data_IF_288635100812
#
_entry.id   IF_288635100812
#
_cell.length_a   1.000
_cell.length_b   1.000
_cell.length_c   1.000
_cell.angle_alpha   90.00
_cell.angle_beta   90.00
_cell.angle_gamma   90.00
#
_symmetry.space_group_name_H-M   'P 1'
#
loop_
_entity.id
_entity.type
_entity.pdbx_description
1 polymer ?
#
# COMPACT_ATOMS: atom_id res chain seq x y z
N UNK A 1 -11.96 16.99 27.62
CA UNK A 1 -11.16 17.45 25.92
C UNK A 1 -10.25 16.07 26.63
N UNK A 2 -9.82 15.60 25.22
CA UNK A 2 -8.10 14.06 25.44
C UNK A 2 -7.40 15.05 26.01
N UNK A 3 -7.08 14.71 27.31
CA UNK A 3 -5.49 15.07 27.32
C UNK A 3 -4.52 14.03 27.07
N UNK A 4 -3.56 14.74 25.70
CA UNK A 4 -2.38 13.85 25.29
C UNK A 4 -3.29 13.34 24.05
N UNK A 5 -4.15 13.82 23.17
CA UNK A 5 -4.59 13.05 21.92
C UNK A 5 -4.18 14.47 21.39
N UNK A 6 -4.08 14.11 19.96
CA UNK A 6 -4.53 14.90 19.09
C UNK A 6 -4.92 14.01 18.22
N UNK A 7 -6.55 15.07 17.27
CA UNK A 7 -7.71 14.19 16.28
C UNK A 7 -7.28 15.01 14.96
N UNK A 8 -7.32 14.34 14.06
CA UNK A 8 -8.11 14.86 12.27
C UNK A 8 -8.88 14.44 11.82
N UNK A 9 -9.85 14.93 11.15
CA UNK A 9 -11.00 14.13 10.71
C UNK A 9 -11.02 13.89 9.11
N UNK A 10 -12.00 13.38 8.37
CA UNK A 10 -11.77 13.18 7.33
C UNK A 10 -10.33 12.85 6.22
N UNK A 11 -10.14 11.77 7.48
CA UNK A 11 -8.65 11.25 7.57
C UNK A 11 -8.10 10.54 6.30
N UNK A 12 -8.77 9.22 5.97
CA UNK A 12 -7.97 8.44 4.54
C UNK A 12 -8.79 8.94 3.40
N UNK A 13 -9.92 9.64 3.10
CA UNK A 13 -10.32 10.24 2.52
C UNK A 13 -9.17 11.17 1.70
N UNK A 14 -9.02 12.08 2.64
CA UNK A 14 -7.76 13.01 2.30
C UNK A 14 -6.20 12.72 2.56
N UNK A 15 -5.53 11.73 2.56
CA UNK A 15 -4.21 11.59 2.39
C UNK A 15 -4.18 11.61 4.06
N UNK A 16 -4.76 11.57 4.73
CA UNK A 16 -4.17 12.61 5.98
C UNK A 16 -2.66 12.31 7.23
N UNK A 17 -2.35 11.05 6.86
CA UNK A 17 -1.72 10.10 7.75
C UNK A 17 -0.01 10.64 8.40
N UNK A 18 0.23 11.50 7.01
CA UNK A 18 1.56 11.93 7.08
C UNK A 18 1.34 13.54 8.14
N UNK A 19 0.28 14.01 7.87
CA UNK A 19 -0.10 15.25 8.36
C UNK A 19 -0.19 15.07 9.90
N UNK A 20 -0.67 14.29 10.55
CA UNK A 20 -0.92 13.77 11.72
C UNK A 20 0.24 13.66 12.31
N UNK A 21 0.81 12.61 11.42
CA UNK A 21 2.39 12.12 12.32
C UNK A 21 3.11 13.35 12.40
N UNK A 22 3.16 14.55 11.50
CA UNK A 22 3.74 15.58 11.72
C UNK A 22 3.48 16.50 12.77
N UNK A 23 2.10 16.68 13.07
CA UNK A 23 1.66 17.21 14.20
C UNK A 23 2.16 16.22 15.58
N UNK A 24 1.88 15.04 15.46
CA UNK A 24 2.60 14.22 16.75
C UNK A 24 3.57 14.37 17.23
N UNK A 25 4.50 14.77 16.28
CA UNK A 25 5.61 15.06 16.27
C UNK A 25 6.21 16.32 17.11
N UNK A 26 5.78 17.01 16.22
CA UNK A 26 5.88 18.75 16.85
C UNK A 26 5.07 18.67 18.01
N UNK A 27 3.94 18.10 18.40
CA UNK A 27 3.31 18.73 20.02
C UNK A 27 3.98 17.68 20.46
N UNK A 28 4.76 16.44 20.86
CA UNK A 28 5.19 16.01 21.71
C UNK A 28 6.71 16.58 21.99
N UNK A 29 7.33 17.70 20.80
CA UNK A 29 8.58 18.17 20.88
C UNK A 29 8.23 19.45 22.15
N UNK A 30 6.81 19.61 21.72
CA UNK A 30 5.96 21.03 22.85
C UNK A 30 6.12 20.76 24.39
N UNK A 31 5.38 19.25 24.37
CA UNK A 31 4.87 18.95 25.48
C UNK A 31 5.67 18.12 26.43
N UNK A 32 7.09 17.62 25.62
CA UNK A 32 7.90 16.99 26.20
C UNK A 32 7.41 15.67 26.96
N UNK A 33 6.15 14.61 26.28
CA UNK A 33 5.87 13.72 26.28
C UNK A 33 5.37 13.05 25.07
N UNK A 34 4.77 11.72 25.19
CA UNK A 34 4.33 11.20 23.96
C UNK A 34 3.15 11.70 24.12
N UNK A 35 2.17 12.07 22.69
CA UNK A 35 0.88 11.81 22.59
C UNK A 35 0.89 11.24 21.36
N UNK A 36 -0.42 10.83 21.65
CA UNK A 36 -1.38 10.17 20.57
C UNK A 36 -1.84 11.04 19.78
N UNK A 37 -1.95 10.20 18.41
CA UNK A 37 -2.64 10.89 17.11
C UNK A 37 -3.84 10.00 16.44
N UNK A 38 -5.06 10.36 16.74
CA UNK A 38 -6.40 9.77 16.19
C UNK A 38 -6.95 10.61 14.87
N UNK A 39 -6.77 9.80 13.99
CA UNK A 39 -7.29 10.13 12.46
C UNK A 39 -8.63 9.15 12.60
N UNK A 40 -10.00 9.90 12.48
CA UNK A 40 -11.20 9.64 12.22
C UNK A 40 -11.41 9.85 10.61
N UNK A 41 -11.92 8.84 9.66
CA UNK A 41 -12.49 8.75 8.61
C UNK A 41 -13.94 9.60 8.26
N UNK A 42 -14.30 10.38 6.96
CA UNK A 42 -15.30 11.28 6.85
C UNK A 42 -16.80 10.18 7.67
N UNK A 43 -16.97 8.99 7.33
CA UNK A 43 -17.94 8.11 7.50
C UNK A 43 -17.75 7.38 8.48
N UNK A 44 -17.20 8.09 9.76
CA UNK A 44 -16.84 7.32 10.53
C UNK A 44 -17.02 8.43 11.87
N UNK A 45 -17.37 7.63 12.97
CA UNK A 45 -17.52 8.12 14.16
C UNK A 45 -16.41 7.85 15.41
N UNK A 46 -15.57 8.51 16.59
CA UNK A 46 -15.49 7.84 17.51
C UNK A 46 -16.27 8.27 19.11
N UNK A 47 -16.62 7.41 19.49
CA UNK A 47 -17.40 7.64 21.23
C UNK A 47 -16.64 7.20 22.19
N UNK A 48 -16.06 8.69 22.76
CA UNK A 48 -14.88 8.10 24.27
C UNK A 48 -16.07 8.38 25.34
N UNK A 49 -15.98 7.32 26.24
CA UNK A 49 -16.39 6.99 27.45
C UNK A 49 -15.65 8.02 28.18
N UNK A 50 -15.86 8.13 29.71
CA UNK A 50 -15.74 9.17 30.29
C UNK A 50 -14.12 8.19 31.30
N UNK A 51 -14.05 7.36 31.34
CA UNK A 51 -12.76 6.09 31.76
C UNK A 51 -11.68 5.92 30.22
N UNK A 52 -11.80 6.62 29.49
CA UNK A 52 -10.85 6.73 28.16
C UNK A 52 -11.47 5.58 27.51
N UNK A 53 -11.82 4.75 27.68
CA UNK A 53 -12.19 3.72 26.84
C UNK A 53 -13.24 4.30 25.47
N UNK A 54 -13.00 4.11 23.95
CA UNK A 54 -13.77 4.27 22.88
C UNK A 54 -13.92 3.58 21.96
N UNK A 55 -15.18 3.70 21.05
CA UNK A 55 -15.59 2.69 20.71
C UNK A 55 -15.47 3.41 18.80
N UNK A 56 -15.66 2.64 17.82
CA UNK A 56 -15.85 3.00 16.18
C UNK A 56 -16.95 2.85 15.89
N UNK A 57 -17.77 3.98 15.05
CA UNK A 57 -18.58 3.56 14.61
C UNK A 57 -18.83 4.32 13.24
N UNK A 58 -19.48 3.37 12.23
CA UNK A 58 -19.27 3.59 10.80
C UNK A 58 -20.18 3.22 9.60
N UNK A 59 -20.86 4.08 8.98
CA UNK A 59 -21.09 4.40 8.30
C UNK A 59 -21.23 3.14 6.45
N UNK A 60 -20.05 3.19 6.50
CA UNK A 60 -19.17 3.10 4.84
C UNK A 60 -18.03 1.58 5.49
N UNK A 61 -18.49 0.51 4.64
CA UNK A 61 -17.33 -0.53 4.63
C UNK A 61 -16.11 0.03 4.68
N UNK A 62 -15.12 -0.66 5.85
CA UNK A 62 -13.58 -0.23 5.65
C UNK A 62 -13.56 1.50 6.82
N UNK A 63 -14.85 2.34 6.49
CA UNK A 63 -14.46 3.27 7.21
C UNK A 63 -13.89 2.91 8.59
N UNK A 64 -13.09 4.11 9.50
CA UNK A 64 -12.66 3.14 10.87
C UNK A 64 -11.93 4.91 11.37
N UNK A 65 -11.05 4.44 12.41
CA UNK A 65 -9.74 5.38 12.79
C UNK A 65 -8.62 4.90 12.82
N UNK A 66 -7.81 5.38 12.62
CA UNK A 66 -6.35 5.36 12.36
C UNK A 66 -5.73 5.93 13.84
N UNK A 67 -4.94 5.00 14.85
CA UNK A 67 -4.27 4.96 15.79
C UNK A 67 -2.69 5.78 15.83
N UNK A 68 -2.46 6.78 15.59
CA UNK A 68 -0.94 7.25 15.54
C UNK A 68 -0.31 7.32 17.32
N UNK A 69 0.66 6.27 17.63
CA UNK A 69 1.54 5.82 18.96
C UNK A 69 2.67 6.84 18.61
N UNK A 70 2.41 8.05 19.66
CA UNK A 70 3.60 8.63 19.59
C UNK A 70 4.90 8.01 20.23
N UNK A 71 6.18 8.59 20.97
CA UNK A 71 6.62 8.79 21.61
C UNK A 71 8.26 8.59 20.51
N UNK A 72 8.27 9.51 19.92
CA UNK A 72 9.15 8.95 18.66
C UNK A 72 10.69 9.57 19.21
N UNK A 73 11.50 8.68 18.83
CA UNK A 73 13.00 8.59 19.49
C UNK A 73 13.76 9.99 18.65
N UNK A 74 13.12 10.73 17.58
CA UNK A 74 14.33 11.46 17.13
C UNK A 74 13.31 12.80 17.14
N UNK A 75 13.92 13.81 17.77
CA UNK A 75 13.15 15.26 17.67
C UNK A 75 13.47 15.51 16.40
N UNK A 76 12.46 16.74 16.20
CA UNK A 76 12.18 17.41 15.32
C UNK A 76 13.67 18.56 14.92
N UNK A 77 13.96 18.92 14.56
CA UNK A 77 15.05 20.12 14.07
C UNK A 77 13.99 21.42 12.79
N UNK A 78 14.01 22.53 13.46
CA UNK A 78 13.34 23.43 12.72
C UNK A 78 14.06 23.66 11.35
N UNK A 79 13.11 23.81 10.82
CA UNK A 79 13.50 24.08 8.59
C UNK A 79 14.18 23.00 8.37
N UNK A 80 14.48 21.56 8.85
CA UNK A 80 14.96 20.46 8.24
C UNK A 80 13.92 19.42 8.24
N UNK A 81 13.81 18.73 7.06
CA UNK A 81 13.12 17.86 6.44
C UNK A 81 12.72 16.91 8.08
N UNK A 82 11.33 16.60 8.44
CA UNK A 82 11.08 15.02 9.17
C UNK A 82 11.79 13.99 9.02
N UNK A 83 12.38 13.58 10.01
CA UNK A 83 13.09 11.90 9.75
C UNK A 83 12.35 11.07 10.63
N UNK A 84 11.76 10.00 10.95
CA UNK A 84 11.36 8.89 11.88
C UNK A 84 11.69 8.07 11.55
N UNK A 85 12.68 7.22 12.29
CA UNK A 85 12.64 5.42 12.20
C UNK A 85 11.76 4.26 11.94
N UNK A 86 10.69 4.82 13.11
CA UNK A 86 9.41 4.23 13.27
C UNK A 86 8.26 4.78 13.48
N UNK A 87 7.15 4.77 13.16
CA UNK A 87 5.68 5.18 13.33
C UNK A 87 4.83 4.22 13.46
N UNK A 88 4.38 3.56 14.61
CA UNK A 88 3.51 2.77 14.56
C UNK A 88 2.20 3.32 14.69
N UNK A 89 1.30 2.50 13.86
CA UNK A 89 -0.18 2.82 13.94
C UNK A 89 -1.24 1.64 13.30
N UNK A 90 -2.62 2.01 14.32
CA UNK A 90 -3.14 0.56 14.34
C UNK A 90 -4.74 1.31 13.39
N UNK A 91 -5.23 0.46 13.26
CA UNK A 91 -6.65 0.80 12.38
C UNK A 91 -7.38 0.07 13.14
N UNK A 92 -8.43 0.81 13.72
CA UNK A 92 -9.85 0.48 14.80
C UNK A 92 -10.95 0.57 13.44
N UNK A 93 -11.60 -0.65 13.05
CA UNK A 93 -12.87 -0.49 13.22
C UNK A 93 -13.78 -1.01 14.19
N UNK A 94 -14.80 -0.85 13.67
CA UNK A 94 -16.48 -0.80 14.11
C UNK A 94 -16.48 -1.88 15.06
N UNK A 95 -15.63 -3.03 15.50
CA UNK A 95 -14.89 -4.26 16.15
C UNK A 95 -14.42 -3.78 17.22
N UNK A 96 -13.60 -2.57 17.36
CA UNK A 96 -12.51 -2.45 17.75
C UNK A 96 -12.99 -1.23 18.90
N UNK A 97 -12.15 -1.87 19.97
CA UNK A 97 -11.95 -0.81 20.95
C UNK A 97 -10.76 -0.32 21.52
N UNK A 98 -10.97 0.30 21.71
CA UNK A 98 -9.78 1.89 21.68
C UNK A 98 -9.35 2.28 23.60
N UNK A 99 -8.14 2.66 23.63
CA UNK A 99 -7.89 3.21 25.22
C UNK A 99 -7.13 4.32 25.43
N UNK A 100 -7.83 5.59 25.38
CA UNK A 100 -7.14 6.43 25.44
C UNK A 100 -6.64 6.89 26.83
N UNK A 101 -5.77 7.78 27.14
CA UNK A 101 -4.56 7.92 25.89
C UNK A 101 -3.41 7.15 25.33
N UNK A 102 -3.68 5.86 25.75
CA UNK A 102 -2.44 4.82 25.68
C UNK A 102 -2.35 4.40 24.66
N UNK A 103 -3.42 4.60 23.43
CA UNK A 103 -3.34 3.99 22.38
C UNK A 103 -3.36 2.42 22.15
N UNK A 104 -3.89 1.22 23.03
CA UNK A 104 -4.00 0.13 22.90
C UNK A 104 -5.46 0.07 21.95
N UNK A 105 -5.90 -0.38 21.81
CA UNK A 105 -7.06 -0.71 20.31
C UNK A 105 -7.36 -2.82 20.78
N UNK A 106 -7.89 -2.86 20.96
CA UNK A 106 -8.26 -4.27 21.45
C UNK A 106 -8.84 -5.00 19.99
N UNK A 107 -8.49 -5.95 19.49
CA UNK A 107 -8.93 -6.08 18.18
C UNK A 107 -9.10 -5.04 16.91
N UNK A 108 -8.13 -5.04 16.50
CA UNK A 108 -7.66 -4.17 15.51
C UNK A 108 -7.77 -4.34 14.05
N UNK A 109 -8.53 -3.98 13.25
CA UNK A 109 -8.84 -4.16 12.14
C UNK A 109 -7.15 -4.33 11.47
N UNK A 110 -6.64 -3.53 11.13
CA UNK A 110 -5.21 -3.54 10.65
C UNK A 110 -3.82 -2.95 12.05
N UNK A 111 -2.82 -3.78 11.84
CA UNK A 111 -1.37 -2.65 12.38
C UNK A 111 -0.54 -2.02 10.87
N UNK A 112 -0.17 -1.28 10.92
CA UNK A 112 0.89 -1.20 10.00
C UNK A 112 2.12 0.12 10.56
N UNK A 113 3.28 0.06 9.69
CA UNK A 113 4.23 0.58 10.45
C UNK A 113 4.98 1.20 9.28
N UNK A 114 5.17 2.42 10.09
CA UNK A 114 6.19 3.57 8.83
C UNK A 114 7.27 4.21 9.64
N UNK A 115 8.23 4.33 8.66
CA UNK A 115 9.13 5.41 8.52
C UNK A 115 9.14 6.91 8.54
N UNK A 116 10.02 8.12 8.38
CA UNK A 116 9.41 9.22 7.38
C UNK A 116 11.03 9.28 7.07
N UNK A 117 11.69 9.32 6.15
CA UNK A 117 12.58 9.46 5.37
C UNK A 117 12.52 11.08 4.31
N UNK A 118 13.45 11.74 4.78
CA UNK A 118 13.06 13.17 4.02
C UNK A 118 11.89 14.29 3.93
N UNK A 119 11.23 13.92 4.75
CA UNK A 119 9.66 13.94 5.37
C UNK A 119 8.10 13.31 4.28
N UNK A 120 9.65 12.07 3.59
CA UNK A 120 8.53 11.14 2.78
C UNK A 120 8.16 10.36 3.95
N UNK A 121 6.67 9.80 3.73
CA UNK A 121 6.18 8.46 4.65
C UNK A 121 6.50 7.58 3.52
N UNK A 122 7.50 6.29 4.53
CA UNK A 122 7.66 5.30 3.97
C UNK A 122 6.75 4.13 4.67
N UNK A 123 6.42 3.03 3.85
CA UNK A 123 5.42 2.04 4.85
C UNK A 123 6.85 1.30 4.70
N UNK A 124 6.92 0.01 6.15
CA UNK A 124 8.29 -0.68 6.78
C UNK A 124 7.28 -2.13 6.98
N UNK A 125 5.78 -2.68 6.35
CA UNK A 125 5.57 -3.59 6.50
C UNK A 125 5.93 -4.56 5.45
N UNK A 126 6.63 -5.77 5.32
CA UNK A 126 7.02 -6.21 4.39
C UNK A 126 6.46 -6.23 3.06
N UNK A 127 7.01 -5.39 1.92
CA UNK A 127 5.60 -5.69 1.40
C UNK A 127 5.55 -6.87 0.27
N UNK A 128 4.30 -7.35 -0.28
CA UNK A 128 3.68 -8.06 -0.58
C UNK A 128 3.68 -8.08 -2.18
N UNK A 129 4.02 -9.24 -3.03
CA UNK A 129 3.36 -9.05 -4.67
C UNK A 129 2.95 -10.36 -5.17
N UNK A 130 1.48 -10.35 -5.54
CA UNK A 130 1.09 -11.24 -6.14
C UNK A 130 1.05 -11.25 -7.56
N UNK A 131 1.32 -11.90 -8.40
CA UNK A 131 1.41 -12.40 -9.81
C UNK A 131 0.21 -13.21 -10.23
N UNK A 132 -0.34 -13.21 -11.76
CA UNK A 132 -0.97 -14.41 -11.97
C UNK A 132 -0.64 -13.99 -13.90
N UNK A 133 -0.10 -15.81 -14.15
CA UNK A 133 0.80 -15.82 -15.68
C UNK A 133 -1.07 -15.96 -16.57
N UNK A 134 -2.28 -15.85 -16.08
CA UNK A 134 -2.54 -15.87 -16.99
C UNK A 134 -4.02 -17.17 -17.21
N UNK A 135 -5.15 -17.13 -17.65
CA UNK A 135 -6.19 -18.09 -18.00
C UNK A 135 -5.90 -19.13 -19.66
N UNK A 136 -6.81 -20.18 -19.42
CA UNK A 136 -7.06 -20.76 -20.24
C UNK A 136 -5.94 -21.79 -20.88
N UNK A 137 -5.21 -22.02 -19.79
CA UNK A 137 -4.09 -22.99 -19.98
C UNK A 137 -4.88 -24.23 -19.16
N UNK A 138 -5.13 -25.04 -19.78
CA UNK A 138 -5.62 -26.61 -19.01
C UNK A 138 -4.06 -26.85 -18.57
N UNK A 139 -4.37 -27.40 -17.32
CA UNK A 139 -2.60 -28.09 -16.85
C UNK A 139 -2.74 -29.54 -17.55
N UNK A 140 -4.09 -30.35 -17.92
CA UNK A 140 -3.69 -31.79 -18.34
C UNK A 140 -3.21 -31.27 -20.42
N UNK A 141 -2.79 -30.05 -20.63
CA UNK A 141 -2.31 -30.37 -21.91
C UNK A 141 -0.92 -30.06 -21.82
N UNK A 142 -0.51 -29.43 -20.44
CA UNK A 142 0.96 -28.78 -20.25
C UNK A 142 2.16 -30.37 -20.04
N UNK A 143 3.00 -30.46 -21.34
CA UNK A 143 3.86 -30.94 -20.59
C UNK A 143 5.02 -30.19 -19.63
N UNK A 144 5.60 -31.74 -18.91
CA UNK A 144 6.48 -31.29 -17.63
C UNK A 144 7.90 -30.19 -18.03
N UNK A 145 8.16 -30.07 -19.25
CA UNK A 145 8.86 -29.00 -19.91
C UNK A 145 7.93 -27.64 -19.68
N UNK A 146 7.05 -27.54 -20.29
CA UNK A 146 6.25 -26.76 -20.36
C UNK A 146 5.86 -25.82 -19.01
N UNK A 147 5.37 -26.66 -18.28
CA UNK A 147 5.24 -26.38 -16.38
C UNK A 147 6.52 -25.80 -15.64
N UNK A 148 7.65 -26.40 -16.43
CA UNK A 148 8.75 -25.63 -15.30
C UNK A 148 9.36 -24.62 -15.82
N UNK A 149 9.26 -24.32 -17.33
CA UNK A 149 9.32 -23.23 -18.15
C UNK A 149 8.30 -21.86 -17.56
N UNK A 150 7.13 -22.22 -17.67
CA UNK A 150 6.13 -20.76 -17.00
C UNK A 150 6.32 -20.51 -15.21
N UNK A 151 6.74 -22.09 -14.64
CA UNK A 151 6.95 -21.80 -13.45
C UNK A 151 8.70 -20.85 -13.17
N UNK A 152 9.56 -21.06 -13.84
CA UNK A 152 11.00 -20.25 -13.78
C UNK A 152 10.63 -18.95 -14.54
N UNK A 153 9.44 -18.61 -15.17
CA UNK A 153 9.17 -17.38 -15.66
C UNK A 153 8.46 -16.42 -14.85
N UNK A 154 7.90 -17.43 -14.10
CA UNK A 154 6.65 -16.75 -12.97
C UNK A 154 7.61 -16.18 -11.73
N UNK A 155 8.41 -17.42 -11.34
CA UNK A 155 9.69 -16.99 -10.48
C UNK A 155 10.17 -16.02 -10.96
N UNK A 156 10.76 -15.62 -12.11
CA UNK A 156 11.71 -14.46 -12.21
C UNK A 156 10.75 -12.90 -12.28
N UNK A 157 9.79 -13.07 -12.47
CA UNK A 157 8.81 -12.32 -12.46
C UNK A 157 8.41 -11.61 -11.02
N UNK A 158 8.45 -12.50 -10.05
CA UNK A 158 8.13 -12.70 -8.92
C UNK A 158 9.41 -11.47 -8.17
N UNK A 159 11.01 -12.18 -8.80
CA UNK A 159 11.96 -12.07 -7.93
C UNK A 159 12.05 -10.16 -9.12
N UNK A 160 11.74 -10.14 -9.71
CA UNK A 160 12.56 -8.38 -10.44
C UNK A 160 11.29 -7.60 -10.22
N UNK A 161 10.11 -8.35 -9.56
CA UNK A 161 9.10 -6.76 -9.05
C UNK A 161 9.32 -6.98 -7.46
N UNK A 162 9.86 -7.91 -6.65
CA UNK A 162 10.26 -7.88 -5.37
C UNK A 162 11.24 -7.52 -5.20
N UNK A 163 12.70 -7.50 -6.07
CA UNK A 163 13.61 -6.05 -5.61
C UNK A 163 13.47 -5.23 -6.31
N UNK A 164 12.36 -4.43 -6.80
CA UNK A 164 12.02 -3.32 -6.41
C UNK A 164 11.33 -2.80 -5.05
N UNK A 165 10.17 -3.68 -5.04
CA UNK A 165 9.90 -3.09 -3.50
C UNK A 165 10.99 -3.36 -2.13
N UNK A 166 11.74 -4.16 -2.49
CA UNK A 166 12.75 -4.59 -1.58
C UNK A 166 13.77 -3.40 -1.49
N UNK A 167 13.90 -2.45 -2.74
CA UNK A 167 14.70 -1.24 -2.79
C UNK A 167 13.79 -0.19 -2.42
N UNK A 168 12.85 -0.04 -1.71
CA UNK A 168 11.96 0.77 -0.91
C UNK A 168 10.99 1.71 -2.51
N UNK A 169 11.11 0.70 -4.08
CA UNK A 169 10.41 1.32 -4.90
C UNK A 169 9.24 1.76 -4.54
N UNK A 170 7.96 2.52 -5.51
CA UNK A 170 6.80 2.61 -5.79
C UNK A 170 6.06 0.92 -6.17
N UNK A 171 4.63 0.79 -5.68
CA UNK A 171 4.15 -0.41 -6.11
C UNK A 171 4.72 -0.56 -7.98
N UNK A 172 3.93 0.43 -8.70
CA UNK A 172 3.71 0.44 -9.82
C UNK A 172 5.50 0.45 -10.46
N UNK A 173 6.62 1.01 -10.12
CA UNK A 173 7.58 0.23 -10.31
C UNK A 173 8.16 -1.58 -10.18
N UNK A 174 7.64 -1.45 -9.38
CA UNK A 174 7.59 -3.50 -8.59
C UNK A 174 6.08 -4.09 -10.44
N UNK A 175 5.57 -3.48 -10.11
CA UNK A 175 4.23 -4.45 -11.27
C UNK A 175 5.03 -4.14 -12.88
N UNK A 176 5.27 -3.22 -12.87
CA UNK A 176 5.99 -3.16 -14.49
C UNK A 176 7.25 -3.48 -14.32
N UNK A 177 8.18 -3.70 -13.62
CA UNK A 177 8.95 -4.93 -13.59
C UNK A 177 8.70 -6.45 -13.72
N UNK A 178 8.07 -6.73 -12.91
CA UNK A 178 7.26 -8.36 -12.77
C UNK A 178 6.34 -8.43 -14.44
N UNK A 179 5.88 -7.48 -14.51
CA UNK A 179 5.20 -7.65 -16.05
C UNK A 179 5.46 -7.95 -17.09
N UNK A 180 6.81 -6.88 -17.37
CA UNK A 180 8.03 -6.92 -18.08
C UNK A 180 8.43 -8.73 -18.58
N UNK A 181 9.08 -9.21 -17.60
CA UNK A 181 9.40 -10.04 -17.13
C UNK A 181 8.39 -11.45 -17.86
N UNK A 182 7.20 -11.30 -17.68
CA UNK A 182 6.18 -11.99 -18.00
C UNK A 182 5.53 -11.80 -19.37
N UNK A 183 5.84 -10.05 -20.01
CA UNK A 183 5.79 -10.43 -21.43
C UNK A 183 7.14 -10.94 -22.59
N UNK A 184 8.32 -11.15 -21.93
CA UNK A 184 9.07 -11.61 -22.65
C UNK A 184 9.37 -12.77 -22.38
N UNK A 185 8.32 -13.45 -21.61
CA UNK A 185 8.46 -14.82 -21.70
C UNK A 185 7.22 -15.47 -22.57
N UNK A 186 7.57 -16.88 -23.79
CA UNK A 186 6.96 -16.41 -24.89
C UNK A 186 5.76 -18.07 -23.97
N UNK A 187 6.21 -18.21 -22.67
CA UNK A 187 5.23 -19.17 -22.30
C UNK A 187 3.07 -18.74 -21.86
N UNK A 188 3.46 -16.87 -21.68
CA UNK A 188 2.59 -16.55 -21.63
C UNK A 188 1.68 -16.08 -23.16
N UNK A 189 0.49 -15.73 -22.83
CA UNK A 189 -0.37 -14.90 -23.77
C UNK A 189 -0.02 -13.12 -23.34
N UNK A 190 0.56 -12.58 -23.61
CA UNK A 190 1.43 -11.62 -23.45
C UNK A 190 2.42 -10.97 -24.28
N UNK A 191 2.85 -9.92 -24.61
CA UNK A 191 3.86 -9.79 -24.83
C UNK A 191 4.73 -10.40 -26.61
N UNK A 192 5.80 -10.97 -26.17
CA UNK A 192 6.23 -12.10 -26.92
C UNK A 192 5.40 -13.26 -27.45
N UNK A 193 4.91 -13.83 -26.37
CA UNK A 193 4.04 -14.79 -26.50
C UNK A 193 2.25 -15.02 -26.71
N UNK A 194 2.27 -13.74 -26.86
CA UNK A 194 0.76 -13.04 -27.59
C UNK A 194 0.29 -13.86 -28.63
N UNK A 195 -0.93 -14.60 -28.49
CA UNK A 195 -1.32 -15.33 -29.61
C UNK A 195 -2.17 -13.97 -31.06
N UNK A 196 -2.35 -15.11 -32.02
CA UNK A 196 -2.11 -13.61 -33.18
C UNK A 196 -4.00 -13.59 -33.12
N UNK A 197 -3.96 -12.45 -34.01
CA UNK A 197 -5.74 -11.85 -34.18
C UNK A 197 -5.97 -12.80 -35.01
N UNK A 198 -7.64 -12.94 -35.43
CA UNK A 198 -8.10 -13.25 -36.39
C UNK A 198 -6.98 -12.81 -37.87
N UNK A 199 -6.37 -11.89 -38.18
CA UNK A 199 -5.77 -11.58 -39.22
C UNK A 199 -3.95 -12.01 -39.23
N UNK A 200 -4.24 -12.76 -38.16
CA UNK A 200 -2.43 -12.72 -38.12
C UNK A 200 -1.44 -11.97 -37.48
N UNK A 201 -2.02 -10.91 -37.06
CA UNK A 201 -0.93 -10.14 -36.38
C UNK A 201 -1.13 -10.03 -34.49
N UNK A 202 0.10 -9.48 -34.16
CA UNK A 202 -0.06 -9.67 -32.71
C UNK A 202 -0.57 -8.09 -32.47
N UNK A 203 -1.50 -8.28 -31.84
CA UNK A 203 -2.09 -7.06 -30.79
C UNK A 203 -1.70 -7.50 -29.54
N UNK A 204 -1.65 -6.13 -28.80
CA UNK A 204 -1.41 -6.23 -27.55
C UNK A 204 -2.13 -5.02 -26.99
N UNK A 205 -2.68 -5.36 -25.44
CA UNK A 205 -3.19 -4.53 -24.23
C UNK A 205 -2.50 -4.91 -23.00
N UNK A 206 -2.95 -3.55 -22.48
CA UNK A 206 -2.13 -3.47 -20.81
C UNK A 206 -2.79 -2.15 -20.47
N UNK A 207 -2.67 -2.91 -19.01
CA UNK A 207 -3.26 -1.66 -18.44
C UNK A 207 -2.44 -1.41 -16.88
N UNK A 208 -2.27 -0.47 -16.16
CA UNK A 208 -1.79 -0.44 -14.88
C UNK A 208 -2.80 0.75 -14.06
N UNK A 209 -2.74 0.47 -12.51
CA UNK A 209 -3.21 1.46 -11.95
C UNK A 209 -2.62 1.70 -10.68
N UNK A 210 -2.30 2.77 -10.24
CA UNK A 210 -1.80 3.09 -8.97
C UNK A 210 -2.89 3.27 -7.55
N UNK A 211 -2.73 2.26 -7.13
CA UNK A 211 -3.83 1.83 -5.97
C UNK A 211 -3.69 3.73 -4.60
N UNK A 212 -2.82 4.01 -4.64
CA UNK A 212 -2.76 5.18 -3.80
C UNK A 212 -3.11 6.32 -4.17
N UNK A 213 -3.25 6.71 -5.24
CA UNK A 213 -4.18 7.97 -6.39
C UNK A 213 -5.15 7.52 -6.72
N UNK A 214 -5.41 6.19 -7.30
CA UNK A 214 -6.80 5.63 -8.37
C UNK A 214 -6.19 6.13 -9.56
N UNK A 215 -5.87 6.56 -9.98
CA UNK A 215 -5.28 7.15 -11.40
C UNK A 215 -4.73 5.33 -12.47
N UNK A 216 -5.25 5.31 -13.45
CA UNK A 216 -5.11 4.16 -13.98
C UNK A 216 -4.69 5.14 -15.59
N UNK A 217 -3.94 4.29 -16.14
CA UNK A 217 -3.82 4.20 -17.55
C UNK A 217 -3.68 3.22 -18.63
N UNK A 218 -3.99 2.90 -19.79
CA UNK A 218 -3.85 1.86 -20.51
C UNK A 218 -4.33 1.84 -22.11
N UNK A 219 -3.31 1.03 -22.48
CA UNK A 219 -3.15 0.75 -24.13
C UNK A 219 -3.98 -0.56 -24.55
N UNK A 220 -4.41 -0.10 -26.13
CA UNK A 220 -4.93 -1.25 -26.61
C UNK A 220 -4.88 -1.38 -28.25
N UNK A 221 -4.40 -2.68 -28.19
CA UNK A 221 -4.06 -2.93 -30.11
C UNK A 221 -2.66 -2.22 -30.62
N UNK A 222 -1.98 -2.52 -29.66
CA UNK A 222 -0.56 -1.92 -29.80
C UNK A 222 0.25 -3.01 -30.52
N UNK A 223 1.23 -2.60 -31.74
CA UNK A 223 2.17 -3.40 -32.39
C UNK A 223 3.49 -3.58 -32.39
N UNK A 224 4.04 -2.16 -32.24
CA UNK A 224 5.18 -1.33 -32.58
C UNK A 224 5.75 -1.48 -31.17
N UNK A 225 5.45 -2.39 -30.09
CA UNK A 225 6.26 -2.18 -28.57
C UNK A 225 6.45 -3.31 -28.31
N UNK A 226 7.39 -3.45 -27.53
CA UNK A 226 7.76 -4.58 -26.94
C UNK A 226 6.97 -5.20 -25.77
N UNK A 227 7.22 -4.12 -25.08
CA UNK A 227 6.44 -4.58 -23.50
C UNK A 227 5.35 -3.12 -23.00
N UNK A 228 4.15 -3.41 -23.72
CA UNK A 228 3.00 -2.85 -23.63
C UNK A 228 3.20 -1.84 -22.01
N UNK A 229 3.44 -2.42 -21.00
CA UNK A 229 3.31 -2.00 -19.89
C UNK A 229 3.81 -0.81 -19.63
N UNK A 230 4.79 -0.87 -20.10
CA UNK A 230 5.75 0.43 -20.21
C UNK A 230 4.85 1.71 -21.21
N UNK A 231 3.63 1.75 -21.67
CA UNK A 231 3.21 2.77 -22.33
C UNK A 231 1.73 2.96 -21.52
N UNK A 232 1.34 2.60 -20.57
CA UNK A 232 -0.10 2.29 -20.02
C UNK A 232 -0.05 3.28 -18.69
#
# INVERSE_FOLDING_TARGET
LLKGVITDTHFSERNRLGRLIAFVAKAESLAGRPILGLGVDEDAAVAVEGDGTARVYATAPGAGATVVKGGFAQKQVEDEPMNLDRVDTVIAGVDSVLHLPSGRVDNPAAERRYAVRNGVLVAMDAPVLVIHGGAGVERAGMTPADEAAARTALEAALRAGHAQLKAGKPALEAVTAAITVLEDAPQFNAGRGAVFTHDGRNELDSSIMDGATGKAGAVAGVHRVKNPITLA
#
